data_IF_130807388027
#
_entry.id   IF_130807388027
#
_cell.length_a   1.000
_cell.length_b   1.000
_cell.length_c   1.000
_cell.angle_alpha   90.00
_cell.angle_beta   90.00
_cell.angle_gamma   90.00
#
_symmetry.space_group_name_H-M   'P 1'
#
loop_
_entity.id
_entity.type
_entity.pdbx_description
1 polymer ?
#
# COMPACT_ATOMS: atom_id res chain seq x y z
N UNK A 1 -4.24 0.43 -16.53
CA UNK A 1 -3.97 -0.63 -17.55
C UNK A 1 -3.35 -0.24 -18.76
N UNK A 2 -4.05 -0.06 -19.90
CA UNK A 2 -2.96 0.30 -21.20
C UNK A 2 -1.67 0.79 -20.85
N UNK A 3 -1.17 1.87 -20.14
CA UNK A 3 -0.57 2.24 -19.63
C UNK A 3 0.85 1.39 -19.36
N UNK A 4 0.55 1.21 -18.72
CA UNK A 4 0.98 -0.10 -17.56
C UNK A 4 1.24 -1.52 -18.79
N UNK A 5 0.88 -1.75 -19.30
CA UNK A 5 1.05 -2.71 -20.21
C UNK A 5 2.54 -2.63 -21.62
N UNK A 6 1.94 -1.05 -22.34
CA UNK A 6 3.11 -0.78 -23.24
C UNK A 6 2.78 0.74 -23.09
N UNK A 7 3.66 1.69 -22.57
CA UNK A 7 3.62 3.08 -23.10
C UNK A 7 3.83 3.46 -24.54
N UNK A 8 4.75 2.62 -24.94
CA UNK A 8 4.63 2.95 -26.76
C UNK A 8 3.73 2.63 -27.39
N UNK A 9 2.77 2.08 -26.95
CA UNK A 9 1.65 1.44 -28.08
C UNK A 9 0.26 2.75 -27.95
N UNK A 10 0.85 3.42 -26.62
CA UNK A 10 -0.51 4.23 -26.20
C UNK A 10 -0.09 5.59 -26.72
N UNK A 11 1.33 5.87 -26.91
CA UNK A 11 1.86 7.13 -27.63
C UNK A 11 1.40 7.17 -28.93
N UNK A 12 1.62 5.90 -29.44
CA UNK A 12 1.28 5.51 -31.19
C UNK A 12 -0.49 5.94 -31.40
N UNK A 13 -1.12 5.61 -30.50
CA UNK A 13 -2.42 5.66 -30.60
C UNK A 13 -3.07 7.57 -29.90
N UNK A 14 -1.67 8.32 -29.97
CA UNK A 14 -2.15 9.89 -30.33
C UNK A 14 -1.95 10.14 -28.83
N UNK A 15 -2.14 9.50 -27.33
CA UNK A 15 -2.27 9.75 -26.30
C UNK A 15 -1.32 10.32 -25.70
N UNK A 16 -1.10 11.69 -25.21
CA UNK A 16 0.07 11.78 -24.44
C UNK A 16 0.08 11.41 -22.84
N UNK A 17 1.32 10.35 -23.20
CA UNK A 17 1.14 9.50 -21.95
C UNK A 17 2.05 10.37 -20.75
N UNK A 18 2.65 11.47 -21.36
CA UNK A 18 3.18 12.11 -19.37
C UNK A 18 1.89 13.13 -19.01
N UNK A 19 1.14 13.47 -19.99
CA UNK A 19 -0.36 14.57 -18.99
C UNK A 19 -0.81 13.45 -18.47
N UNK A 20 -1.24 11.82 -18.78
CA UNK A 20 -2.02 10.87 -17.93
C UNK A 20 -1.07 10.39 -17.01
N UNK A 21 0.33 10.45 -17.03
CA UNK A 21 1.26 10.76 -15.45
C UNK A 21 1.29 11.77 -14.68
N UNK A 22 1.53 12.67 -15.23
CA UNK A 22 0.97 13.99 -14.37
C UNK A 22 -0.22 13.98 -13.52
N UNK A 23 -1.28 14.28 -14.59
CA UNK A 23 -3.02 13.86 -13.82
C UNK A 23 -2.59 12.96 -12.62
N UNK A 24 -2.01 11.76 -12.34
CA UNK A 24 -2.33 10.48 -11.55
C UNK A 24 -1.28 11.10 -10.44
N UNK A 25 -0.22 11.59 -10.92
CA UNK A 25 0.83 12.63 -9.73
C UNK A 25 0.13 13.40 -8.78
N UNK A 26 -0.52 14.33 -9.73
CA UNK A 26 -1.12 15.52 -9.17
C UNK A 26 -2.20 14.77 -8.12
N UNK A 27 -3.00 14.07 -8.24
CA UNK A 27 -4.21 13.23 -7.76
C UNK A 27 -3.76 12.83 -6.42
N UNK A 28 -2.35 12.18 -6.55
CA UNK A 28 -1.83 11.34 -5.37
C UNK A 28 -1.31 12.02 -4.53
N UNK A 29 -0.73 13.28 -4.92
CA UNK A 29 -0.47 14.43 -4.16
C UNK A 29 -1.50 14.59 -3.07
N UNK A 30 -2.73 15.23 -4.05
CA UNK A 30 -3.39 15.97 -3.27
C UNK A 30 -4.29 15.01 -1.98
N UNK A 31 -4.33 13.62 -2.77
CA UNK A 31 -4.90 12.43 -1.32
C UNK A 31 -3.90 12.68 -0.25
N UNK A 32 -2.58 12.46 -0.70
CA UNK A 32 -1.79 12.58 0.40
C UNK A 32 -1.54 14.10 1.16
N UNK A 33 -1.51 14.48 0.96
CA UNK A 33 -1.79 16.69 1.27
C UNK A 33 -2.95 15.84 2.33
N UNK A 34 -3.90 15.63 1.76
CA UNK A 34 -5.49 15.68 2.32
C UNK A 34 -5.25 14.49 3.85
N UNK A 35 -4.83 13.31 3.65
CA UNK A 35 -4.33 12.20 4.60
C UNK A 35 -3.46 13.03 5.49
N UNK A 36 -2.59 13.42 5.21
CA UNK A 36 -1.55 14.44 6.32
C UNK A 36 -2.08 15.59 6.40
N UNK A 37 -3.49 16.40 6.04
CA UNK A 37 -3.68 17.39 7.12
C UNK A 37 -4.74 16.35 7.82
N UNK A 38 -5.20 15.62 7.74
CA UNK A 38 -6.72 14.86 8.68
C UNK A 38 -5.48 14.32 10.28
N UNK A 39 -4.17 13.73 9.45
CA UNK A 39 -3.31 12.72 10.57
C UNK A 39 -2.69 14.36 11.06
N UNK A 40 -2.53 15.48 11.35
CA UNK A 40 -2.23 16.72 11.68
C UNK A 40 -3.57 17.17 12.45
N UNK A 41 -4.26 17.25 12.07
CA UNK A 41 -5.65 17.34 12.78
C UNK A 41 -6.05 16.38 13.99
N UNK A 42 -5.85 15.18 14.14
CA UNK A 42 -6.14 13.95 14.83
C UNK A 42 -4.56 14.23 15.92
N UNK A 43 -3.96 14.41 15.72
CA UNK A 43 -2.64 14.52 16.32
C UNK A 43 -2.48 15.83 17.84
N UNK A 44 -3.29 16.67 17.03
CA UNK A 44 -3.32 18.24 17.25
C UNK A 44 -1.80 19.17 17.46
N UNK A 45 -0.72 18.87 16.73
CA UNK A 45 0.61 18.80 16.64
C UNK A 45 0.98 18.32 15.42
N UNK A 46 1.65 19.42 14.71
CA UNK A 46 2.91 18.60 13.51
C UNK A 46 4.27 19.17 13.84
N UNK A 47 4.61 18.05 14.34
CA UNK A 47 6.09 17.53 14.29
C UNK A 47 6.92 16.85 13.09
N UNK A 48 7.90 17.59 12.43
CA UNK A 48 8.27 17.29 11.00
C UNK A 48 8.96 16.43 11.05
N UNK A 49 9.81 16.14 12.47
CA UNK A 49 10.91 14.66 13.07
C UNK A 49 9.87 13.19 12.65
N UNK A 50 9.06 13.63 13.17
CA UNK A 50 8.14 12.61 13.25
C UNK A 50 7.06 11.82 12.17
N UNK A 51 6.61 13.32 11.33
CA UNK A 51 5.57 13.20 10.38
C UNK A 51 6.19 13.16 9.04
N UNK A 52 7.62 13.48 8.62
CA UNK A 52 8.16 13.88 7.66
C UNK A 52 9.58 13.21 7.62
N UNK A 53 9.78 12.15 8.31
CA UNK A 53 10.74 11.41 8.16
C UNK A 53 11.03 10.31 7.38
N UNK A 54 11.95 9.82 6.85
CA UNK A 54 11.97 8.74 5.70
C UNK A 54 11.42 7.77 5.84
N UNK A 55 11.59 7.37 7.33
CA UNK A 55 10.96 6.00 7.65
C UNK A 55 9.62 6.01 7.57
N UNK A 56 9.16 7.16 7.64
CA UNK A 56 7.67 7.30 7.59
C UNK A 56 7.20 6.77 5.75
N UNK A 57 8.20 7.38 5.09
CA UNK A 57 7.63 6.72 3.56
C UNK A 57 7.90 5.46 3.61
N UNK A 58 9.19 4.74 3.94
CA UNK A 58 9.64 3.58 3.41
C UNK A 58 8.55 3.05 4.51
N UNK A 59 7.41 2.79 5.80
CA UNK A 59 6.27 2.15 6.09
C UNK A 59 5.19 2.12 4.65
N UNK A 60 5.29 3.39 4.85
CA UNK A 60 3.91 3.42 2.89
C UNK A 60 4.14 2.49 1.97
N UNK A 61 5.72 2.51 1.75
CA UNK A 61 6.15 1.93 0.66
C UNK A 61 5.94 -0.06 1.18
N UNK A 62 6.45 -0.37 2.69
CA UNK A 62 5.71 -1.38 2.61
C UNK A 62 4.49 -2.02 2.85
N UNK A 63 3.33 -1.15 3.56
CA UNK A 63 1.93 -1.45 3.23
C UNK A 63 1.66 -1.16 2.07
N UNK A 64 2.60 -1.20 1.02
CA UNK A 64 1.88 -0.84 -0.64
C UNK A 64 2.39 -2.09 -1.42
N UNK A 65 3.66 -2.96 -1.18
CA UNK A 65 4.34 -4.11 -1.22
C UNK A 65 3.38 -5.08 -0.68
N UNK A 66 3.19 -4.84 1.02
CA UNK A 66 2.45 -6.09 1.26
C UNK A 66 1.00 -6.22 0.88
N UNK A 67 0.25 -5.09 0.14
CA UNK A 67 -1.40 -5.22 0.23
C UNK A 67 -1.07 -5.92 -1.81
N UNK A 68 -0.26 -5.54 -1.94
CA UNK A 68 -0.44 -5.74 -3.71
C UNK A 68 -1.07 -4.73 -4.56
N UNK A 69 -0.81 -5.25 -6.06
CA UNK A 69 -0.88 -4.08 -6.68
C UNK A 69 -2.65 -4.60 -7.51
N UNK A 70 -3.30 -5.35 -6.91
CA UNK A 70 -4.55 -5.91 -7.31
C UNK A 70 -5.77 -5.29 -7.80
N UNK A 71 -5.81 -4.42 -6.41
CA UNK A 71 -7.52 -3.59 -6.01
C UNK A 71 -6.96 -2.50 -5.55
N UNK A 72 -7.41 -1.03 -5.50
CA UNK A 72 -7.71 -0.02 -4.99
C UNK A 72 -7.69 -0.18 -3.46
N UNK A 73 -8.98 -1.21 -3.33
CA UNK A 73 -9.20 -1.22 -1.69
C UNK A 73 -7.99 -1.83 -1.24
N UNK A 74 -6.79 -2.67 -1.82
CA UNK A 74 -6.09 -3.14 -0.79
C UNK A 74 -5.16 -2.84 -0.01
N UNK A 75 -4.81 -1.29 -0.55
CA UNK A 75 -3.63 -0.76 0.73
C UNK A 75 -4.36 -0.26 2.04
N UNK A 76 -5.66 -0.18 1.79
CA UNK A 76 -7.05 0.03 3.29
C UNK A 76 -6.17 -1.15 3.84
N UNK A 77 -6.72 -2.65 3.10
CA UNK A 77 -6.74 -3.43 4.51
C UNK A 77 -5.28 -3.61 5.07
N UNK A 78 -4.18 -3.57 4.03
CA UNK A 78 -2.59 -3.89 4.13
C UNK A 78 -2.37 -2.70 5.34
N UNK A 79 -2.79 -1.71 5.23
CA UNK A 79 -2.49 -0.91 6.20
C UNK A 79 -3.48 -0.98 7.77
N UNK A 80 -4.27 -1.44 7.46
CA UNK A 80 -4.58 -2.06 8.92
C UNK A 80 -4.00 -3.47 9.85
N UNK A 81 -3.94 -4.35 8.40
CA UNK A 81 -2.42 -5.27 8.54
C UNK A 81 -1.35 -4.89 9.51
N UNK A 82 -1.24 -4.15 8.92
CA UNK A 82 0.20 -3.70 9.22
C UNK A 82 0.56 -3.07 10.41
N UNK A 83 -0.29 -1.99 10.69
CA UNK A 83 -0.10 -1.18 11.96
C UNK A 83 -0.52 -2.44 12.97
N UNK A 84 -1.51 -3.28 12.94
CA UNK A 84 -1.67 -4.38 14.12
C UNK A 84 -0.41 -5.56 14.17
N UNK A 85 0.45 -5.57 13.34
CA UNK A 85 1.52 -6.31 12.97
C UNK A 85 2.78 -5.41 13.88
N UNK A 86 2.10 -3.72 13.14
CA UNK A 86 3.07 -3.40 14.25
C UNK A 86 3.36 -2.86 15.56
N UNK A 87 2.16 -2.77 15.99
CA UNK A 87 1.67 -2.69 17.53
C UNK A 87 1.84 -3.67 18.36
N UNK A 88 1.43 -5.16 17.73
CA UNK A 88 2.15 -6.30 18.30
C UNK A 88 4.10 -6.57 18.49
N UNK A 89 4.50 -5.97 17.60
CA UNK A 89 6.38 -6.11 17.14
C UNK A 89 6.59 -5.07 18.47
N UNK A 90 5.83 -4.11 18.85
CA UNK A 90 6.39 -2.62 19.66
C UNK A 90 6.21 -3.55 21.20
N UNK A 91 5.39 -4.19 21.28
CA UNK A 91 4.63 -4.95 22.87
C UNK A 91 5.64 -5.47 22.86
N UNK A 92 6.05 -6.56 22.44
CA UNK A 92 6.86 -8.29 22.52
C UNK A 92 8.52 -7.58 22.68
N UNK A 93 8.54 -6.73 21.39
CA UNK A 93 10.29 -6.10 21.44
C UNK A 93 10.78 -4.81 21.24
N UNK A 94 10.61 -3.64 21.72
CA UNK A 94 10.79 -2.37 21.41
C UNK A 94 12.11 -1.83 20.68
N UNK A 95 13.14 -2.60 20.72
CA UNK A 95 14.32 -2.45 20.56
C UNK A 95 14.59 -3.43 18.96
N UNK A 96 13.77 -4.30 18.99
CA UNK A 96 13.76 -5.03 17.50
C UNK A 96 12.28 -4.95 16.70
N UNK A 97 11.55 -4.07 16.69
CA UNK A 97 10.21 -4.34 15.97
C UNK A 97 10.62 -3.78 14.85
N UNK A 98 11.54 -3.32 14.18
CA UNK A 98 11.79 -2.92 12.98
C UNK A 98 12.25 -4.14 11.99
N UNK A 99 13.03 -4.96 13.13
CA UNK A 99 13.33 -6.51 12.41
C UNK A 99 12.35 -7.22 12.21
N UNK A 100 11.05 -7.64 13.23
CA UNK A 100 9.64 -8.19 13.16
C UNK A 100 8.83 -7.89 11.92
N UNK A 101 8.88 -6.26 11.95
CA UNK A 101 7.97 -5.87 10.71
C UNK A 101 8.62 -6.60 9.64
N UNK A 102 10.36 -5.99 9.31
CA UNK A 102 11.04 -6.18 8.22
C UNK A 102 11.02 -8.12 7.42
N UNK A 103 10.82 -8.73 8.93
CA UNK A 103 11.27 -10.42 8.45
C UNK A 103 9.48 -10.61 8.40
N UNK A 104 8.71 -9.85 9.14
CA UNK A 104 7.50 -10.23 8.53
C UNK A 104 7.01 -9.98 6.77
N UNK A 105 6.93 -8.84 6.80
CA UNK A 105 7.24 -8.45 5.18
C UNK A 105 7.87 -9.11 4.44
N UNK A 106 9.38 -9.73 4.56
CA UNK A 106 9.92 -10.59 3.35
C UNK A 106 8.67 -12.03 3.96
N UNK A 107 8.85 -12.59 4.87
CA UNK A 107 7.34 -13.86 4.36
C UNK A 107 6.52 -13.66 3.72
N UNK A 108 5.92 -12.54 4.10
CA UNK A 108 4.75 -12.25 3.06
C UNK A 108 4.80 -12.28 2.25
N UNK A 109 6.08 -11.65 1.15
CA UNK A 109 6.60 -11.47 -0.23
C UNK A 109 6.99 -13.05 -0.61
N UNK A 110 7.32 -13.76 0.45
CA UNK A 110 7.96 -15.08 -0.18
C UNK A 110 7.05 -15.99 0.18
N UNK A 111 5.88 -15.47 0.49
CA UNK A 111 4.78 -16.52 0.40
C UNK A 111 3.73 -16.51 -0.27
N UNK A 112 3.45 -15.35 -0.32
CA UNK A 112 2.00 -14.78 -0.89
C UNK A 112 2.45 -13.33 -2.39
N UNK A 113 3.80 -13.92 -3.18
CA UNK A 113 3.68 -12.66 -4.51
C UNK A 113 2.94 -11.96 -4.85
N UNK A 114 1.54 -12.72 -5.02
CA UNK A 114 0.52 -11.43 -5.27
C UNK A 114 0.09 -10.64 -3.89
N UNK A 115 0.84 -10.32 -2.79
CA UNK A 115 -0.02 -9.51 -1.63
C UNK A 115 -0.88 -10.00 -1.61
N UNK A 116 -1.23 -9.47 0.63
CA UNK A 116 -2.53 -10.35 0.61
C UNK A 116 -3.79 -10.00 -0.10
N UNK A 117 -4.12 -9.34 -0.75
CA UNK A 117 -5.22 -9.10 -1.30
C UNK A 117 -4.89 -10.78 -2.58
N UNK A 118 -4.46 -11.11 -2.98
CA UNK A 118 -4.16 -12.34 -3.85
C UNK A 118 -4.93 -13.24 -2.54
N UNK A 119 -4.82 -13.33 -1.38
CA UNK A 119 -5.21 -14.25 -0.72
C UNK A 119 -6.75 -14.00 -0.31
N UNK A 120 -7.03 -13.04 0.06
CA UNK A 120 -8.56 -12.39 -0.18
C UNK A 120 -9.64 -13.06 -1.50
N UNK A 121 -8.72 -12.66 -2.80
CA UNK A 121 -9.35 -13.05 -4.07
C UNK A 121 -9.14 -14.83 -4.00
N UNK A 122 -8.82 -15.04 -3.50
CA UNK A 122 -8.59 -16.71 -3.35
C UNK A 122 -9.68 -17.35 -2.53
N UNK A 123 -9.81 -16.52 -1.34
CA UNK A 123 -11.01 -16.88 -0.68
C UNK A 123 -12.50 -16.89 -1.25
N UNK A 124 -12.31 -15.72 -1.66
CA UNK A 124 -13.69 -15.49 -1.89
C UNK A 124 -14.04 -15.90 -3.15
N UNK A 125 -13.20 -16.34 -4.34
CA UNK A 125 -13.51 -16.46 -5.00
C UNK A 125 -13.79 -18.75 -4.45
N UNK A 126 -13.49 -19.20 -3.94
CA UNK A 126 -13.38 -20.20 -3.44
C UNK A 126 -15.05 -20.06 -2.72
N UNK A 127 -15.03 -19.40 -1.69
CA UNK A 127 -16.57 -19.21 -1.47
C UNK A 127 -17.79 -19.11 -2.80
N UNK A 128 -17.78 -18.53 -3.88
CA UNK A 128 -18.47 -17.97 -4.71
C UNK A 128 -18.30 -19.71 -5.81
N UNK A 129 -17.87 -20.51 -5.84
CA UNK A 129 -18.20 -21.83 -6.77
C UNK A 129 -18.98 -22.83 -5.77
N UNK A 130 -18.67 -22.45 -4.21
CA UNK A 130 -19.44 -23.40 -3.60
C UNK A 130 -21.46 -23.14 -3.69
N UNK A 131 -21.90 -22.39 -4.43
CA UNK A 131 -22.77 -21.88 -4.47
C UNK A 131 -23.57 -21.54 -5.51
N UNK A 132 -22.52 -22.76 -6.82
CA UNK A 132 -23.03 -22.66 -8.08
C UNK A 132 -23.18 -24.33 -8.03
N UNK A 133 -23.63 -24.72 -7.32
CA UNK A 133 -24.15 -26.30 -7.59
C UNK A 133 -25.40 -26.18 -7.02
#
# INVERSE_FOLDING_TARGET
>A
TAIQDNEIRVEYLGYSVQKAIHIKYVMSACLAGGAGGLMAASLGQVDPDSMVNWNVSGELVFITIMSGWGNILAPFIGAIIFEFIRTYAFEWAPQAWAAIVGGTLLAIIFFFPGGIWSVIEKVFNYGKKKNVK
#
